data_IF_131451246456
#
_entry.id   IF_131451246456
#
_cell.length_a   1.000
_cell.length_b   1.000
_cell.length_c   1.000
_cell.angle_alpha   90.00
_cell.angle_beta   90.00
_cell.angle_gamma   90.00
#
_symmetry.space_group_name_H-M   'P 1'
#
loop_
_entity.id
_entity.type
_entity.pdbx_description
1 polymer ?
#
# COMPACT_ATOMS: atom_id res chain seq x y z
N UNK A 1 -8.95 23.85 -0.46
CA UNK A 1 -7.40 23.44 -1.26
C UNK A 1 -6.39 23.89 0.26
N UNK A 2 -6.89 24.52 0.98
CA UNK A 2 -5.76 24.56 2.42
C UNK A 2 -5.30 23.42 2.84
N UNK A 3 -6.45 22.26 3.18
CA UNK A 3 -6.47 21.24 4.07
C UNK A 3 -5.89 20.04 3.16
N UNK A 4 -5.42 19.94 2.39
CA UNK A 4 -4.50 19.20 1.21
C UNK A 4 -2.84 19.60 1.15
N UNK A 5 -2.78 20.83 1.52
CA UNK A 5 -1.68 21.31 1.85
C UNK A 5 -0.55 21.00 3.23
N UNK A 6 -1.53 21.00 4.15
CA UNK A 6 -1.29 20.61 5.47
C UNK A 6 -1.29 19.52 5.81
N UNK A 7 -1.93 18.00 4.88
CA UNK A 7 -1.68 17.00 5.14
C UNK A 7 -0.40 16.16 4.59
N UNK A 8 -0.08 17.07 3.32
CA UNK A 8 1.15 16.71 2.55
C UNK A 8 2.30 17.06 3.03
N UNK A 9 2.29 18.78 3.89
CA UNK A 9 2.83 19.03 4.57
C UNK A 9 3.42 18.00 5.77
N UNK A 10 2.23 17.39 6.70
CA UNK A 10 2.76 16.72 7.77
C UNK A 10 3.40 15.09 7.38
N UNK A 11 2.70 14.45 6.09
CA UNK A 11 3.24 13.25 5.75
C UNK A 11 4.72 13.49 4.68
N UNK A 12 4.96 14.93 4.42
CA UNK A 12 6.14 14.78 3.95
C UNK A 12 7.54 15.45 5.01
N UNK A 13 7.11 15.93 6.15
CA UNK A 13 7.94 16.06 7.86
C UNK A 13 7.75 14.90 8.42
N UNK A 14 6.66 14.05 8.13
CA UNK A 14 6.78 12.39 8.84
C UNK A 14 7.64 12.04 7.75
N UNK A 15 7.68 11.61 6.40
CA UNK A 15 8.68 10.44 5.64
C UNK A 15 10.13 11.19 6.06
N UNK A 16 10.37 12.72 5.89
CA UNK A 16 11.80 13.60 6.51
C UNK A 16 12.04 13.22 7.57
N UNK A 17 11.34 12.97 8.69
CA UNK A 17 11.58 12.62 10.10
C UNK A 17 11.71 11.25 9.88
N UNK A 18 11.75 10.28 9.69
CA UNK A 18 11.60 8.89 9.25
C UNK A 18 13.28 8.74 8.73
N UNK A 19 13.38 9.89 7.60
CA UNK A 19 14.56 9.70 6.85
C UNK A 19 15.77 10.57 8.01
N UNK A 20 15.46 11.28 8.67
CA UNK A 20 16.28 12.19 9.64
C UNK A 20 16.82 10.94 10.95
N UNK A 21 15.61 10.38 11.32
CA UNK A 21 15.57 9.38 12.15
C UNK A 21 16.96 8.31 11.82
N UNK A 22 16.83 7.76 10.43
CA UNK A 22 17.69 6.93 10.38
C UNK A 22 19.22 7.54 10.20
N UNK A 23 19.33 8.78 9.77
CA UNK A 23 21.05 9.13 9.64
C UNK A 23 21.86 8.93 10.96
N UNK A 24 20.97 8.90 12.19
CA UNK A 24 21.31 8.84 13.52
C UNK A 24 22.06 7.73 13.94
N UNK A 25 22.20 6.59 12.88
CA UNK A 25 23.12 5.42 13.14
C UNK A 25 24.34 5.03 12.47
N UNK A 26 25.63 5.91 13.32
CA UNK A 26 27.07 5.85 12.87
C UNK A 26 27.43 4.13 13.44
N UNK A 27 27.94 4.04 12.50
CA UNK A 27 28.57 2.15 12.80
C UNK A 27 29.79 2.22 11.45
N UNK A 28 30.97 2.22 11.98
CA UNK A 28 31.65 1.49 11.22
C UNK A 28 31.91 0.04 10.79
N UNK A 29 31.91 -0.66 10.24
CA UNK A 29 31.64 -1.66 9.34
C UNK A 29 32.45 -2.72 9.68
N UNK A 30 32.79 -4.11 10.26
CA UNK A 30 34.00 -4.89 10.19
C UNK A 30 34.49 -5.23 8.68
N UNK A 31 35.63 -5.41 8.36
CA UNK A 31 36.37 -5.75 7.42
C UNK A 31 35.49 -6.96 6.65
N UNK A 32 35.33 -7.88 7.14
CA UNK A 32 34.82 -9.34 6.97
C UNK A 32 32.91 -8.83 6.43
N UNK A 33 32.76 -7.59 5.78
CA UNK A 33 31.19 -7.42 5.17
C UNK A 33 31.94 -7.37 3.67
N UNK A 34 32.54 -7.80 3.16
CA UNK A 34 32.69 -8.39 1.62
C UNK A 34 32.03 -8.99 0.88
N UNK A 35 31.10 -9.00 0.00
CA UNK A 35 29.90 -9.39 -0.84
C UNK A 35 30.71 -11.29 -0.81
N UNK A 36 30.34 -12.47 -0.49
CA UNK A 36 30.87 -13.64 -0.78
C UNK A 36 30.44 -13.97 -2.65
N UNK A 37 31.58 -14.17 -2.90
CA UNK A 37 31.90 -14.43 -4.40
C UNK A 37 30.92 -15.82 -5.24
N UNK A 38 29.29 -15.69 -5.13
CA UNK A 38 28.97 -16.78 -5.24
C UNK A 38 28.63 -16.91 -6.88
N UNK A 39 28.35 -17.84 -7.55
CA UNK A 39 27.91 -18.26 -8.88
C UNK A 39 27.33 -17.05 -9.57
N UNK A 40 26.14 -17.01 -8.55
CA UNK A 40 25.07 -15.91 -8.94
C UNK A 40 25.49 -14.20 -8.52
N UNK A 41 26.68 -13.64 -8.12
CA UNK A 41 27.14 -12.29 -8.20
C UNK A 41 27.84 -11.93 -9.19
N UNK A 42 27.04 -11.05 -10.32
CA UNK A 42 27.37 -10.73 -12.15
C UNK A 42 27.24 -9.70 -12.41
N UNK A 43 27.95 -8.73 -11.95
CA UNK A 43 27.68 -7.00 -12.40
C UNK A 43 27.16 -7.05 -13.93
N UNK A 44 28.00 -7.65 -14.92
CA UNK A 44 28.22 -7.58 -16.36
C UNK A 44 26.24 -8.38 -16.49
N UNK A 45 25.90 -9.65 -15.92
CA UNK A 45 24.93 -10.09 -16.14
C UNK A 45 23.78 -9.46 -15.47
N UNK A 46 23.88 -8.54 -14.40
CA UNK A 46 23.15 -7.83 -13.70
C UNK A 46 22.49 -6.79 -14.11
N UNK A 47 23.59 -6.15 -15.56
CA UNK A 47 22.79 -4.94 -15.94
C UNK A 47 21.62 -4.94 -16.80
N UNK A 48 21.76 -6.07 -17.97
CA UNK A 48 20.81 -6.03 -19.00
C UNK A 48 19.39 -6.80 -17.97
N UNK A 49 19.64 -7.68 -16.98
CA UNK A 49 18.36 -7.78 -16.21
C UNK A 49 17.77 -6.67 -15.61
N UNK A 50 18.57 -5.96 -14.72
CA UNK A 50 17.98 -4.71 -14.66
C UNK A 50 16.90 -3.84 -15.48
N UNK A 51 17.92 -3.72 -16.53
CA UNK A 51 16.96 -2.76 -18.03
C UNK A 51 16.21 -3.97 -18.21
N UNK A 52 16.12 -4.68 -18.10
CA UNK A 52 14.45 -5.54 -18.59
C UNK A 52 13.61 -5.37 -17.14
N UNK A 53 13.90 -5.09 -16.47
CA UNK A 53 13.29 -4.71 -15.21
C UNK A 53 12.35 -3.62 -15.40
N UNK A 54 13.06 -2.62 -15.45
CA UNK A 54 12.61 -1.46 -15.63
C UNK A 54 11.56 -1.78 -16.80
N UNK A 55 11.63 -2.19 -18.07
CA UNK A 55 10.25 -2.11 -18.74
C UNK A 55 9.16 -3.21 -18.59
N UNK A 56 10.08 -4.33 -18.26
CA UNK A 56 8.71 -5.48 -18.08
C UNK A 56 7.71 -4.73 -17.02
N UNK A 57 8.41 -4.15 -15.35
CA UNK A 57 7.35 -3.63 -14.52
C UNK A 57 6.92 -2.67 -15.01
N UNK A 58 6.83 -1.80 -15.69
CA UNK A 58 6.33 -0.23 -15.89
C UNK A 58 5.14 -0.75 -16.93
N UNK A 59 5.49 -1.88 -17.79
CA UNK A 59 4.26 -2.31 -18.35
C UNK A 59 3.55 -2.81 -17.83
N UNK A 60 3.49 -4.03 -16.79
CA UNK A 60 2.69 -4.19 -16.47
C UNK A 60 1.92 -3.33 -14.94
N UNK A 61 2.85 -2.58 -14.78
CA UNK A 61 1.95 -1.15 -13.28
C UNK A 61 1.18 -0.72 -14.13
N UNK A 62 1.09 -0.41 -15.76
CA UNK A 62 0.29 0.18 -16.43
C UNK A 62 -1.20 -0.44 -16.75
N UNK A 63 -0.97 -1.56 -17.29
CA UNK A 63 -1.62 -2.60 -17.36
C UNK A 63 -2.42 -2.99 -16.23
N UNK A 64 -1.89 -2.98 -14.82
CA UNK A 64 -2.60 -3.12 -13.73
C UNK A 64 -3.50 -2.21 -13.46
N UNK A 65 -2.74 -0.91 -13.24
CA UNK A 65 -3.58 0.46 -13.02
C UNK A 65 -4.69 0.92 -13.86
N UNK A 66 -4.19 0.72 -15.15
CA UNK A 66 -5.56 1.27 -16.27
C UNK A 66 -6.03 0.20 -16.27
N UNK A 67 -6.47 -1.57 -15.91
CA UNK A 67 -7.41 -2.19 -16.43
C UNK A 67 -8.60 -1.96 -15.51
N UNK A 68 -8.49 -1.46 -14.28
CA UNK A 68 -10.11 -1.32 -13.47
C UNK A 68 -10.23 0.20 -14.46
N UNK A 69 -9.49 1.12 -14.37
CA UNK A 69 -10.35 2.43 -15.39
C UNK A 69 -11.56 1.61 -17.10
N UNK A 70 -10.33 1.10 -17.65
CA UNK A 70 -11.28 0.25 -18.73
C UNK A 70 -12.80 -0.60 -18.41
N UNK A 71 -12.67 -0.90 -17.31
CA UNK A 71 -13.79 -1.80 -16.72
C UNK A 71 -14.99 -1.18 -17.78
N UNK A 72 -15.37 0.00 -17.35
CA UNK A 72 -16.82 0.78 -18.39
C UNK A 72 -16.85 -0.13 -19.51
N UNK A 73 -15.88 -0.29 -20.77
CA UNK A 73 -15.87 -0.95 -21.54
C UNK A 73 -16.22 -2.11 -21.98
N UNK A 74 -15.80 -2.91 -20.49
CA UNK A 74 -15.88 -4.43 -20.67
C UNK A 74 -17.19 -5.00 -19.63
N UNK A 75 -18.30 -5.03 -20.12
CA UNK A 75 -19.34 -5.43 -19.46
C UNK A 75 -19.32 -6.09 -18.36
N UNK A 76 -18.45 -7.44 -18.50
CA UNK A 76 -17.93 -8.38 -17.49
C UNK A 76 -17.48 -7.84 -15.97
N UNK A 77 -16.67 -7.05 -16.58
CA UNK A 77 -15.86 -6.55 -15.26
C UNK A 77 -16.69 -5.02 -15.01
N UNK A 78 -17.50 -4.74 -15.27
CA UNK A 78 -18.56 -3.65 -14.82
C UNK A 78 -18.24 -3.51 -13.05
N UNK A 79 -17.60 -2.39 -12.57
CA UNK A 79 -17.64 -2.36 -10.96
C UNK A 79 -19.60 -2.90 -10.28
N UNK A 80 -20.55 -2.45 -10.75
CA UNK A 80 -21.55 -3.43 -10.40
C UNK A 80 -21.88 -5.19 -10.53
N UNK A 81 -20.91 -5.51 -11.10
CA UNK A 81 -20.50 -6.99 -11.44
C UNK A 81 -19.93 -7.46 -10.22
N UNK A 82 -19.95 -8.87 -10.08
CA UNK A 82 -19.85 -10.07 -8.88
C UNK A 82 -18.27 -10.11 -9.20
N UNK A 83 -17.88 -10.53 -10.46
CA UNK A 83 -16.40 -10.71 -10.83
C UNK A 83 -15.40 -9.74 -10.53
N UNK A 84 -16.43 -8.04 -10.53
CA UNK A 84 -15.32 -7.17 -10.28
C UNK A 84 -14.72 -7.36 -8.57
N UNK A 85 -16.13 -7.43 -7.43
CA UNK A 85 -15.72 -8.01 -6.34
C UNK A 85 -14.73 -8.87 -6.03
N UNK A 86 -14.84 -10.19 -6.78
CA UNK A 86 -13.73 -11.32 -6.93
C UNK A 86 -12.58 -10.74 -6.69
N UNK A 87 -12.22 -10.11 -8.05
CA UNK A 87 -10.97 -9.58 -8.63
C UNK A 87 -10.35 -8.86 -7.57
N UNK A 88 -10.95 -7.79 -6.47
CA UNK A 88 -10.58 -7.26 -5.95
C UNK A 88 -10.31 -7.75 -4.77
N UNK A 89 -11.07 -8.83 -4.05
CA UNK A 89 -10.32 -9.16 -2.99
C UNK A 89 -9.58 -10.49 -3.18
N UNK A 90 -9.07 -10.79 -4.74
CA UNK A 90 -8.21 -11.63 -4.96
C UNK A 90 -6.65 -10.82 -5.08
N UNK A 91 -7.22 -9.75 -5.26
CA UNK A 91 -5.75 -8.37 -5.66
C UNK A 91 -5.47 -8.17 -4.15
N UNK A 92 -6.22 -7.65 -3.22
CA UNK A 92 -6.05 -7.26 -1.82
C UNK A 92 -5.24 -8.89 -0.66
N UNK A 93 -5.66 -9.87 -1.47
CA UNK A 93 -4.83 -11.11 -0.77
C UNK A 93 -3.43 -10.81 -1.23
N UNK A 94 -3.25 -11.09 -2.19
CA UNK A 94 -2.03 -10.35 -2.89
C UNK A 94 -1.17 -8.88 -2.31
N UNK A 95 -1.53 -8.10 -2.12
CA UNK A 95 -1.14 -7.30 -1.99
C UNK A 95 -0.74 -7.27 0.53
N UNK A 96 -1.92 -8.69 0.58
CA UNK A 96 -1.22 -8.67 2.30
C UNK A 96 -0.24 -9.77 2.30
N UNK A 97 -0.03 -10.33 1.07
CA UNK A 97 0.96 -11.36 1.26
C UNK A 97 2.09 -10.39 1.06
N UNK A 98 2.16 -9.37 -0.03
CA UNK A 98 3.09 -8.67 -0.11
C UNK A 98 4.03 -8.21 0.93
N UNK A 99 3.20 -7.33 1.87
CA UNK A 99 3.45 -6.82 3.08
C UNK A 99 4.14 -8.23 4.07
N UNK A 100 3.26 -9.45 4.21
CA UNK A 100 4.31 -10.25 5.10
C UNK A 100 5.18 -11.34 4.78
N UNK A 101 4.78 -11.48 3.28
CA UNK A 101 5.68 -12.36 3.43
C UNK A 101 7.29 -12.37 2.39
N UNK A 102 7.39 -11.11 2.00
CA UNK A 102 7.95 -10.34 0.93
C UNK A 102 8.80 -9.35 1.58
N UNK A 103 8.55 -7.93 2.08
CA UNK A 103 8.67 -6.87 2.28
C UNK A 103 8.99 -7.32 3.94
N UNK A 104 8.47 -7.61 4.94
CA UNK A 104 8.69 -7.96 5.75
C UNK A 104 10.06 -8.87 6.59
N UNK A 105 10.16 -10.24 5.59
CA UNK A 105 11.17 -10.77 5.85
C UNK A 105 12.68 -10.16 5.31
N UNK A 106 12.18 -9.44 4.08
CA UNK A 106 13.49 -8.54 3.49
C UNK A 106 14.10 -7.29 4.68
N UNK A 107 13.13 -6.78 5.27
CA UNK A 107 13.76 -6.08 6.59
C UNK A 107 14.02 -6.62 7.70
N UNK A 108 13.81 -8.23 8.09
CA UNK A 108 14.51 -9.14 9.57
C UNK A 108 16.02 -9.36 8.57
N UNK A 109 16.20 -9.53 7.20
CA UNK A 109 17.29 -9.85 7.14
C UNK A 109 18.12 -8.70 6.71
N UNK A 110 17.41 -7.46 6.69
CA UNK A 110 18.91 -6.72 6.63
C UNK A 110 19.23 -6.05 7.85
N UNK A 111 17.91 -5.91 8.69
CA UNK A 111 18.39 -5.42 10.41
C UNK A 111 18.96 -6.64 10.94
N UNK A 112 18.98 -7.84 10.69
CA UNK A 112 19.82 -8.96 11.43
C UNK A 112 20.77 -9.33 10.93
N UNK A 113 21.27 -8.54 9.84
CA UNK A 113 22.81 -8.80 9.27
C UNK A 113 23.87 -8.51 9.96
N UNK A 114 25.16 -9.53 9.74
CA UNK A 114 25.70 -10.33 10.85
C UNK A 114 26.81 -8.61 10.63
N UNK A 115 26.46 -7.95 9.28
CA UNK A 115 27.23 -6.14 9.49
C UNK A 115 26.45 -5.59 10.34
N UNK A 116 25.92 -5.60 11.03
CA UNK A 116 25.16 -5.15 12.26
C UNK A 116 25.86 -5.24 13.76
N UNK A 117 26.35 -4.03 14.65
CA UNK A 117 26.79 -4.64 15.75
C UNK A 117 25.50 -5.49 16.74
N UNK A 118 25.65 -6.16 17.71
CA UNK A 118 24.83 -6.75 17.99
C UNK A 118 23.89 -5.75 19.01
N UNK A 119 24.54 -5.03 19.80
CA UNK A 119 23.87 -4.07 20.23
C UNK A 119 23.70 -2.68 19.70
N UNK A 120 22.15 -1.99 19.49
CA UNK A 120 21.17 -2.69 20.09
C UNK A 120 20.24 -3.42 18.62
N UNK A 121 20.91 -3.72 17.50
CA UNK A 121 20.52 -4.30 16.14
C UNK A 121 19.61 -6.05 16.57
N UNK A 122 20.55 -6.57 17.01
CA UNK A 122 20.04 -8.18 17.60
C UNK A 122 19.67 -8.28 19.01
N UNK A 123 19.29 -7.00 19.56
CA UNK A 123 18.89 -7.57 20.77
C UNK A 123 16.83 -6.63 20.89
N UNK A 124 16.78 -6.49 19.86
CA UNK A 124 15.22 -5.80 19.77
C UNK A 124 14.71 -5.92 18.41
N UNK A 125 13.74 -6.52 18.36
CA UNK A 125 12.93 -6.86 17.10
C UNK A 125 12.74 -5.61 16.09
N UNK A 126 13.39 -4.60 15.64
CA UNK A 126 13.07 -3.41 15.33
C UNK A 126 12.28 -3.62 13.88
N UNK A 127 12.32 -4.65 13.28
CA UNK A 127 11.63 -5.13 12.19
C UNK A 127 9.67 -4.88 12.45
N UNK A 128 9.63 -6.03 13.28
CA UNK A 128 8.16 -5.50 14.04
C UNK A 128 7.65 -4.58 14.86
N UNK A 129 8.64 -4.06 15.69
CA UNK A 129 8.51 -2.58 15.87
C UNK A 129 8.05 -1.37 15.23
N UNK A 130 8.91 -1.24 14.16
CA UNK A 130 8.63 -0.27 12.64
C UNK A 130 7.91 -0.74 12.07
N UNK A 131 7.14 -1.65 11.56
CA UNK A 131 6.09 -1.96 11.29
C UNK A 131 4.73 -1.84 11.87
N UNK A 132 4.82 -2.39 13.13
CA UNK A 132 3.60 -1.86 13.79
C UNK A 132 3.55 -0.53 13.85
N UNK A 133 4.49 0.39 14.51
CA UNK A 133 4.11 2.00 14.24
C UNK A 133 3.60 2.31 12.96
N UNK A 134 4.48 1.63 11.78
CA UNK A 134 3.65 2.14 10.39
C UNK A 134 2.53 2.13 10.61
N UNK A 135 1.53 1.00 10.89
CA UNK A 135 0.30 -0.07 10.79
C UNK A 135 -0.53 1.68 11.82
N UNK A 136 0.02 1.72 12.45
CA UNK A 136 -0.96 2.78 13.74
C UNK A 136 -0.65 4.30 13.09
N UNK A 137 0.17 4.68 12.76
CA UNK A 137 0.45 5.61 12.02
C UNK A 137 -0.21 5.92 10.83
N UNK A 138 -0.47 5.10 10.53
CA UNK A 138 -1.74 4.74 8.77
C UNK A 138 -3.19 5.13 9.75
N UNK A 139 -3.46 4.20 10.54
CA UNK A 139 -4.84 4.14 10.87
C UNK A 139 -4.83 5.75 11.42
N UNK A 140 -4.07 6.25 12.16
CA UNK A 140 -4.26 7.69 12.26
C UNK A 140 -4.45 8.57 11.79
N UNK A 141 -3.62 8.39 10.46
CA UNK A 141 -3.93 9.23 9.39
C UNK A 141 -5.29 9.16 8.53
N UNK A 142 -5.88 7.87 8.71
CA UNK A 142 -6.94 7.24 8.21
C UNK A 142 -8.22 8.07 9.02
N UNK A 143 -8.06 7.52 10.34
CA UNK A 143 -9.08 8.33 11.36
C UNK A 143 -8.79 9.74 11.52
N UNK A 144 -8.40 10.17 11.92
CA UNK A 144 -8.35 11.56 11.42
C UNK A 144 -8.85 12.23 10.15
N UNK A 145 -8.33 11.79 8.88
CA UNK A 145 -8.73 12.17 7.79
C UNK A 145 -9.99 11.98 7.57
N UNK A 146 -10.47 10.97 8.25
CA UNK A 146 -12.10 10.43 7.85
C UNK A 146 -12.78 11.82 8.88
N UNK A 147 -12.27 12.15 10.41
CA UNK A 147 -13.20 12.63 11.52
C UNK A 147 -12.77 14.32 10.92
N UNK A 148 -11.82 14.63 10.42
CA UNK A 148 -11.42 15.81 10.42
C UNK A 148 -12.81 16.56 8.50
N UNK A 149 -12.74 15.73 7.77
CA UNK A 149 -13.65 15.87 7.06
C UNK A 149 -15.22 15.43 7.37
N UNK A 150 -15.69 14.46 7.97
CA UNK A 150 -16.78 14.50 8.72
C UNK A 150 -17.10 15.79 9.47
N UNK A 151 -16.46 16.39 10.30
CA UNK A 151 -17.09 17.53 10.80
C UNK A 151 -17.01 19.09 10.23
N UNK A 152 -16.08 19.28 8.90
CA UNK A 152 -16.55 20.01 7.97
C UNK A 152 -17.68 19.52 7.26
N UNK A 153 -18.24 18.75 6.56
CA UNK A 153 -19.49 18.57 6.23
C UNK A 153 -20.67 18.85 7.25
N UNK A 154 -20.65 18.23 8.63
CA UNK A 154 -21.42 19.02 9.32
C UNK A 154 -21.83 20.63 9.70
N UNK A 155 -20.65 20.92 10.03
CA UNK A 155 -20.48 22.68 9.80
C UNK A 155 -21.00 23.10 8.80
N UNK A 156 -21.46 23.11 7.82
CA UNK A 156 -21.80 23.21 6.79
C UNK A 156 -23.61 23.22 7.17
N UNK A 157 -24.29 22.22 7.82
CA UNK A 157 -25.45 22.61 8.16
C UNK A 157 -25.90 23.75 8.99
N UNK A 158 -26.43 24.84 8.56
CA UNK A 158 -26.79 25.81 10.08
C UNK A 158 -28.15 25.60 9.65
N UNK A 159 -28.66 24.57 10.68
CA UNK A 159 -30.43 24.57 11.29
C UNK A 159 -30.78 25.76 11.76
N UNK A 160 -31.45 26.69 10.93
CA UNK A 160 -32.52 27.90 11.43
C UNK A 160 -33.44 27.32 12.02
N UNK A 161 -33.34 27.49 13.35
CA UNK A 161 -34.27 27.02 14.21
C UNK A 161 -35.01 25.74 14.82
N UNK A 162 -34.30 25.64 16.15
CA UNK A 162 -35.55 25.13 16.79
C UNK A 162 -35.35 24.54 17.92
N UNK A 163 -35.39 25.15 19.35
CA UNK A 163 -35.73 24.77 20.76
C UNK A 163 -34.90 23.72 21.27
N UNK A 164 -34.20 23.80 22.32
CA UNK A 164 -34.01 23.17 23.54
C UNK A 164 -34.65 21.86 23.76
N UNK A 165 -33.89 20.48 24.43
CA UNK A 165 -34.10 20.55 25.84
C UNK A 165 -32.98 19.32 25.63
N UNK A 166 -32.15 19.00 26.87
CA UNK A 166 -30.54 18.36 27.23
C UNK A 166 -30.99 17.03 28.19
N UNK A 167 -30.27 15.95 27.17
CA UNK A 167 -30.22 14.76 28.06
C UNK A 167 -30.41 13.39 26.78
N UNK A 168 -29.02 13.18 26.35
CA UNK A 168 -28.86 11.45 26.61
C UNK A 168 -27.72 11.66 25.80
N UNK A 169 -26.68 10.65 26.32
CA UNK A 169 -25.22 10.14 25.93
C UNK A 169 -25.03 9.78 24.54
N UNK A 170 -24.32 10.05 24.01
CA UNK A 170 -23.68 9.91 22.73
C UNK A 170 -22.95 8.57 22.87
N UNK A 171 -23.76 7.58 22.35
CA UNK A 171 -23.34 6.08 22.50
C UNK A 171 -22.84 5.97 20.98
N UNK A 172 -21.99 5.96 20.61
CA UNK A 172 -20.91 5.60 19.17
C UNK A 172 -20.80 3.97 18.69
N UNK A 173 -21.55 4.14 18.33
CA UNK A 173 -22.22 2.33 18.00
C UNK A 173 -21.12 2.26 16.43
N UNK A 174 -20.02 1.26 16.82
CA UNK A 174 -19.19 0.43 16.09
C UNK A 174 -20.21 -0.98 15.80
N UNK A 175 -20.94 -1.10 14.50
CA UNK A 175 -21.50 -2.40 14.49
C UNK A 175 -22.76 -1.99 14.10
N UNK A 176 -23.36 -3.46 12.96
CA UNK A 176 -24.67 -2.86 12.14
C UNK A 176 -25.49 -4.05 12.11
N UNK A 177 -26.87 -3.47 12.15
CA UNK A 177 -27.97 -3.68 11.50
C UNK A 177 -28.61 -4.49 12.94
N UNK A 178 -30.02 -3.80 13.58
CA UNK A 178 -31.27 -4.58 12.90
C UNK A 178 -32.85 -3.81 13.38
N UNK A 179 -33.33 -3.55 12.93
CA UNK A 179 -35.12 -3.01 13.14
C UNK A 179 -36.05 -2.71 12.67
N UNK A 180 -36.94 -3.89 12.45
CA UNK A 180 -37.99 -4.28 11.37
C UNK A 180 -39.26 -2.51 11.87
N UNK A 181 -39.82 -2.44 10.62
CA UNK A 181 -40.54 -0.97 10.23
C UNK A 181 -41.34 -1.34 9.12
N UNK A 182 -42.09 -2.19 8.47
CA UNK A 182 -42.99 -1.91 7.70
C UNK A 182 -43.32 -0.31 7.34
N UNK A 183 -42.47 0.06 5.96
CA UNK A 183 -43.14 1.44 5.86
C UNK A 183 -42.90 1.47 4.36
N UNK A 184 -43.43 1.30 3.02
CA UNK A 184 -43.31 1.82 1.58
C UNK A 184 -43.14 3.21 2.06
N UNK A 185 -41.43 3.71 1.68
CA UNK A 185 -41.30 5.11 0.91
C UNK A 185 -40.39 5.16 0.14
N UNK A 186 -40.23 5.21 -1.23
CA UNK A 186 -39.14 5.61 -2.12
C UNK A 186 -38.52 6.91 -1.34
N UNK A 187 -37.78 6.73 -0.58
CA UNK A 187 -36.39 7.89 -0.25
C UNK A 187 -35.63 8.19 -0.62
N UNK A 188 -35.43 9.02 -0.95
CA UNK A 188 -34.25 9.58 -2.17
C UNK A 188 -32.71 9.83 -0.79
N UNK A 189 -31.83 9.54 -1.46
CA UNK A 189 -31.14 9.47 -0.89
C UNK A 189 -30.86 10.53 -0.08
N UNK A 190 -30.00 11.14 1.07
CA UNK A 190 -30.02 12.35 1.49
C UNK A 190 -28.61 13.00 1.31
N UNK A 191 -28.56 13.65 0.47
CA UNK A 191 -27.48 14.23 -0.23
C UNK A 191 -26.31 14.31 0.24
N UNK A 192 -26.18 14.62 1.80
CA UNK A 192 -24.76 14.55 2.96
C UNK A 192 -24.14 13.27 2.66
N UNK A 193 -24.97 11.92 2.59
CA UNK A 193 -24.00 10.16 2.21
C UNK A 193 -23.35 10.46 1.32
N UNK A 194 -23.84 10.44 -0.13
CA UNK A 194 -23.22 10.07 -1.42
C UNK A 194 -21.93 11.11 -0.93
N UNK A 195 -22.05 12.39 -1.18
CA UNK A 195 -20.55 13.18 -0.76
C UNK A 195 -20.05 12.84 0.27
N UNK A 196 -20.47 12.23 1.47
CA UNK A 196 -19.51 11.44 2.36
C UNK A 196 -18.71 10.28 2.16
N UNK A 197 -19.31 9.05 1.51
CA UNK A 197 -18.72 8.49 0.86
C UNK A 197 -17.91 8.13 -0.34
N UNK A 198 -18.08 9.26 -1.43
CA UNK A 198 -17.25 9.83 -2.40
C UNK A 198 -15.67 10.79 -1.34
N UNK A 199 -15.80 11.26 -0.51
CA UNK A 199 -15.05 11.93 0.08
C UNK A 199 -13.67 10.47 0.72
N UNK A 200 -14.40 9.68 1.02
CA UNK A 200 -14.15 8.81 1.92
C UNK A 200 -13.05 7.56 0.53
N UNK A 201 -13.99 7.45 -0.17
CA UNK A 201 -13.33 6.83 -1.81
C UNK A 201 -11.97 7.88 -1.47
N UNK A 202 -12.05 9.31 -1.84
CA UNK A 202 -10.63 9.68 -2.08
C UNK A 202 -9.71 9.38 -1.33
N UNK A 203 -10.20 9.82 0.07
CA UNK A 203 -9.40 9.47 1.19
C UNK A 203 -8.68 8.49 1.04
N UNK A 204 -8.94 7.35 0.65
CA UNK A 204 -8.42 5.92 0.51
C UNK A 204 -7.44 6.00 -0.48
N UNK A 205 -7.55 6.19 -1.90
CA UNK A 205 -7.02 6.49 -2.90
C UNK A 205 -5.67 7.03 -2.45
N UNK A 206 -5.65 8.21 -1.91
CA UNK A 206 -4.34 8.99 -1.73
C UNK A 206 -3.85 8.43 -0.70
N UNK A 207 -4.06 7.69 0.20
CA UNK A 207 -3.58 7.16 1.39
C UNK A 207 -3.00 5.97 0.73
N UNK A 208 -3.81 4.59 0.06
CA UNK A 208 -3.02 3.75 -0.81
C UNK A 208 -1.93 4.14 -1.74
N UNK A 209 -2.36 5.55 -2.29
CA UNK A 209 -1.25 6.05 -3.51
C UNK A 209 -0.15 6.15 -3.21
N UNK A 210 -0.15 6.91 -1.66
CA UNK A 210 1.04 7.67 -1.21
C UNK A 210 2.17 6.42 -0.35
N UNK A 211 1.24 5.14 -0.11
CA UNK A 211 1.74 3.95 0.47
C UNK A 211 2.40 3.43 -0.42
N UNK A 212 1.80 2.77 -1.78
CA UNK A 212 2.23 2.55 -2.71
C UNK A 212 3.24 3.10 -3.33
N UNK A 213 3.96 4.34 -3.68
CA UNK A 213 4.62 4.95 -3.64
C UNK A 213 5.91 4.88 -2.59
N UNK A 214 5.83 5.14 -1.67
CA UNK A 214 7.08 4.97 -0.88
C UNK A 214 7.56 3.34 -0.75
N UNK A 215 6.67 2.77 -0.73
CA UNK A 215 7.22 1.15 -0.95
C UNK A 215 8.00 0.65 -2.11
N UNK A 216 7.54 1.57 -3.49
CA UNK A 216 7.87 1.32 -4.77
C UNK A 216 9.43 2.43 -5.05
N UNK A 217 9.52 3.06 -4.32
CA UNK A 217 10.87 3.43 -4.28
C UNK A 217 12.24 2.64 -3.87
N UNK A 218 11.84 2.26 -2.46
CA UNK A 218 12.44 1.22 -1.90
C UNK A 218 12.74 -0.12 -2.27
N UNK A 219 11.92 -0.70 -3.28
CA UNK A 219 12.14 -1.50 -3.92
C UNK A 219 12.62 -1.89 -4.52
N UNK A 220 12.54 -1.00 -6.03
CA UNK A 220 13.05 -0.16 -7.11
C UNK A 220 14.27 0.09 -6.86
N UNK A 221 14.74 0.64 -5.58
CA UNK A 221 16.23 1.11 -5.72
C UNK A 221 17.26 -0.32 -4.71
N UNK A 222 16.35 -1.27 -4.36
CA UNK A 222 16.68 -2.60 -4.00
C UNK A 222 17.44 -3.52 -5.18
N UNK A 223 16.45 -3.76 -6.08
CA UNK A 223 16.74 -4.47 -7.26
C UNK A 223 17.59 -3.64 -8.29
N UNK A 224 17.69 -1.95 -8.04
CA UNK A 224 18.50 -1.81 -9.04
C UNK A 224 19.64 -1.26 -8.36
N UNK A 225 20.41 -1.84 -6.81
CA UNK A 225 21.34 -1.65 -6.62
C UNK A 225 21.98 -3.03 -6.61
N UNK A 226 21.28 -4.19 -6.60
CA UNK A 226 21.69 -6.00 -6.40
C UNK A 226 22.60 -6.47 -7.48
N UNK A 227 23.51 -6.89 -7.50
CA UNK A 227 24.51 -7.75 -8.45
C UNK A 227 24.27 -9.18 -8.62
N UNK A 228 23.14 -9.82 -8.04
CA UNK A 228 22.97 -10.84 -7.55
C UNK A 228 21.77 -11.31 -8.63
N UNK A 229 22.33 -11.88 -9.12
CA UNK A 229 21.64 -12.36 -10.81
C UNK A 229 20.34 -13.52 -10.54
N UNK A 230 20.40 -13.97 -9.64
CA UNK A 230 19.57 -15.36 -9.52
C UNK A 230 18.10 -14.70 -8.70
N UNK A 231 18.51 -13.79 -7.20
CA UNK A 231 17.82 -12.77 -7.06
C UNK A 231 17.10 -12.08 -7.83
N UNK A 232 17.93 -11.17 -8.85
CA UNK A 232 17.19 -10.04 -10.04
C UNK A 232 16.35 -11.15 -10.65
N UNK A 233 16.28 -12.18 -11.40
CA UNK A 233 15.41 -12.79 -12.32
C UNK A 233 14.04 -13.13 -11.54
N UNK A 234 13.93 -13.80 -9.99
CA UNK A 234 13.37 -14.18 -9.39
C UNK A 234 12.68 -12.71 -9.18
N UNK A 235 13.18 -11.99 -8.45
CA UNK A 235 12.40 -10.33 -8.07
C UNK A 235 11.75 -10.00 -9.29
N UNK A 236 12.33 -10.02 -10.31
CA UNK A 236 11.37 -9.37 -11.74
C UNK A 236 9.88 -10.00 -12.24
N UNK A 237 10.21 -11.52 -11.79
CA UNK A 237 8.68 -12.27 -12.08
C UNK A 237 7.82 -11.50 -10.98
N UNK A 238 8.27 -11.69 -9.82
CA UNK A 238 7.60 -11.59 -8.51
C UNK A 238 6.90 -10.33 -8.68
N UNK A 239 7.85 -9.32 -8.97
CA UNK A 239 7.40 -7.65 -8.89
C UNK A 239 6.12 -7.75 -10.35
N UNK A 240 6.58 -7.81 -11.15
CA UNK A 240 5.70 -7.56 -12.48
C UNK A 240 4.24 -7.99 -11.79
N UNK A 241 4.39 -9.64 -11.43
CA UNK A 241 2.87 -10.29 -11.05
C UNK A 241 2.39 -9.28 -9.89
N UNK A 242 2.89 -8.82 -8.72
CA UNK A 242 2.52 -8.26 -7.41
C UNK A 242 2.23 -6.96 -7.74
N UNK A 243 2.56 -6.49 -8.13
CA UNK A 243 2.63 -5.04 -9.14
C UNK A 243 1.63 -4.37 -9.72
N UNK A 244 1.23 -5.39 -10.99
CA UNK A 244 -0.04 -5.96 -11.73
C UNK A 244 -1.26 -5.79 -10.68
N UNK A 245 -1.43 -6.58 -9.36
CA UNK A 245 -2.48 -6.72 -9.18
C UNK A 245 -2.43 -5.66 -7.97
N UNK A 246 -1.79 -5.41 -7.34
CA UNK A 246 -1.48 -3.66 -6.65
C UNK A 246 -1.86 -2.72 -7.49
N UNK A 247 -1.45 -2.56 -8.69
CA UNK A 247 -2.28 -1.83 -9.83
C UNK A 247 -3.57 -1.48 -9.93
N UNK A 248 -4.02 -2.98 -9.58
CA UNK A 248 -5.53 -3.09 -10.05
C UNK A 248 -6.25 -3.01 -8.84
N UNK A 249 -5.89 -3.20 -7.75
CA UNK A 249 -6.57 -2.46 -6.21
C UNK A 249 -6.18 -0.76 -6.48
N UNK A 250 -5.51 -0.11 -6.78
CA UNK A 250 -5.30 1.26 -6.67
C UNK A 250 -6.24 1.69 -7.87
N UNK A 251 -6.05 0.88 -8.72
CA UNK A 251 -6.91 1.37 -9.89
C UNK A 251 -8.53 1.66 -10.11
N UNK A 252 -8.87 -0.09 -9.48
CA UNK A 252 -10.09 0.54 -8.83
C UNK A 252 -10.85 1.49 -8.05
N UNK A 253 -9.65 1.98 -6.53
CA UNK A 253 -9.54 2.82 -5.99
C UNK A 253 -10.25 4.72 -6.52
N UNK A 254 -8.83 4.56 -7.67
CA UNK A 254 -8.95 5.39 -8.52
C UNK A 254 -11.02 5.71 -9.47
N UNK A 255 -11.15 4.91 -9.65
CA UNK A 255 -12.53 4.25 -10.41
C UNK A 255 -13.67 4.60 -9.38
N UNK A 256 -13.35 4.22 -8.39
CA UNK A 256 -14.33 4.40 -7.31
C UNK A 256 -14.56 6.26 -6.80
N UNK A 257 -13.32 6.82 -6.84
CA UNK A 257 -13.30 7.97 -6.35
C UNK A 257 -13.40 9.28 -7.08
N UNK A 258 -14.22 8.65 -8.27
CA UNK A 258 -14.94 10.17 -9.41
C UNK A 258 -14.07 11.07 -9.57
N UNK A 259 -12.26 10.84 -9.78
CA UNK A 259 -11.83 11.92 -9.94
C UNK A 259 -11.67 12.32 -11.70
N UNK A 260 -11.38 13.86 -11.86
CA UNK A 260 -11.56 14.00 -12.88
C UNK A 260 -10.49 13.35 -13.44
N UNK A 261 -10.70 12.86 -14.98
CA UNK A 261 -9.14 12.30 -16.05
C UNK A 261 -8.00 13.19 -15.69
N UNK A 262 -7.35 13.66 -15.76
CA UNK A 262 -6.03 14.47 -15.49
C UNK A 262 -5.71 13.84 -14.26
N UNK A 263 -6.26 13.78 -12.53
CA UNK A 263 -5.87 13.56 -11.57
C UNK A 263 -6.21 11.76 -12.01
N UNK A 264 -6.82 10.65 -12.63
CA UNK A 264 -6.94 9.62 -12.60
C UNK A 264 -5.22 9.63 -13.62
N UNK A 265 -4.90 10.27 -14.02
CA UNK A 265 -4.11 10.50 -15.32
C UNK A 265 -2.31 10.36 -14.39
N UNK A 266 -2.71 11.46 -13.48
CA UNK A 266 -1.66 11.80 -12.41
C UNK A 266 -0.89 10.65 -11.82
N UNK A 267 -2.37 9.59 -10.87
CA UNK A 267 -2.08 8.92 -10.20
C UNK A 267 -1.59 7.92 -10.77
N UNK A 268 -2.11 7.71 -11.79
CA UNK A 268 -1.67 6.35 -13.01
C UNK A 268 -0.43 6.28 -13.41
N UNK A 269 0.32 7.45 -14.05
CA UNK A 269 1.53 7.77 -14.13
C UNK A 269 2.58 7.52 -12.46
N UNK A 270 2.35 8.18 -11.38
CA UNK A 270 2.77 7.90 -10.16
C UNK A 270 3.23 6.48 -9.78
N UNK A 271 2.27 6.12 -10.09
CA UNK A 271 2.21 5.07 -9.57
C UNK A 271 3.18 3.46 -10.35
N UNK A 272 2.74 3.47 -12.04
CA UNK A 272 3.71 3.07 -12.81
C UNK A 272 5.07 3.38 -12.90
N UNK A 273 5.58 4.29 -12.63
CA UNK A 273 6.88 5.37 -13.09
C UNK A 273 7.65 5.38 -11.72
N UNK A 274 7.37 5.20 -10.47
CA UNK A 274 7.70 5.10 -9.24
C UNK A 274 9.17 3.96 -9.28
N UNK A 275 8.26 2.92 -9.12
CA UNK A 275 9.65 1.51 -9.15
C UNK A 275 10.33 1.63 -10.54
N UNK A 276 10.22 1.82 -11.67
CA UNK A 276 11.29 2.22 -12.71
C UNK A 276 12.57 3.24 -12.35
N UNK A 277 12.09 3.82 -11.78
CA UNK A 277 12.59 5.11 -11.26
C UNK A 277 13.68 4.98 -9.88
N UNK A 278 12.65 4.21 -9.10
CA UNK A 278 13.49 3.88 -8.16
C UNK A 278 15.03 2.50 -8.69
N UNK A 279 14.41 1.61 -9.34
CA UNK A 279 15.28 0.84 -10.21
C UNK A 279 16.52 1.96 -10.79
N UNK A 280 16.35 2.78 -11.53
CA UNK A 280 17.22 3.60 -12.64
C UNK A 280 18.14 4.01 -11.09
N UNK A 281 17.28 5.03 -10.34
CA UNK A 281 18.19 5.27 -8.92
C UNK A 281 19.25 4.57 -8.58
N UNK A 282 18.89 3.20 -8.08
CA UNK A 282 19.46 2.25 -7.47
C UNK A 282 20.95 2.23 -7.96
N UNK A 283 20.96 1.64 -9.96
CA UNK A 283 21.78 1.58 -10.33
C UNK A 283 22.80 2.06 -10.62
N UNK A 284 22.36 3.98 -10.54
CA UNK A 284 23.29 5.34 -10.40
C UNK A 284 23.95 5.18 -9.27
N UNK A 285 23.47 4.96 -8.00
CA UNK A 285 23.70 4.66 -6.46
C UNK A 285 24.90 3.74 -6.69
N UNK A 286 24.82 2.35 -7.48
CA UNK A 286 24.78 1.03 -6.93
C UNK A 286 26.97 1.38 -7.47
N UNK A 287 27.21 2.48 -7.68
CA UNK A 287 28.62 2.73 -8.21
C UNK A 287 29.23 2.99 -7.24
N UNK A 288 28.57 4.11 -5.99
CA UNK A 288 29.27 4.73 -5.03
C UNK A 288 28.74 3.89 -3.66
N UNK A 289 27.72 3.07 -3.76
CA UNK A 289 27.23 2.60 -2.06
C UNK A 289 27.28 0.99 -2.63
N UNK A 290 27.81 0.53 -1.12
CA UNK A 290 28.07 -0.31 -0.75
C UNK A 290 26.69 -1.28 -0.07
N UNK A 291 25.70 -2.27 -0.76
CA UNK A 291 24.67 -2.68 -0.32
C UNK A 291 25.09 -2.91 1.33
N UNK A 292 26.24 -3.90 1.33
CA UNK A 292 26.43 -4.63 2.89
C UNK A 292 26.88 -3.34 3.52
N UNK A 293 26.46 -1.78 3.68
CA UNK A 293 27.44 -1.26 4.38
C UNK A 293 26.39 -1.21 5.55
N UNK A 294 26.60 -1.14 6.65
CA UNK A 294 25.85 -0.61 8.05
C UNK A 294 24.82 0.04 7.83
N UNK A 295 24.64 1.54 7.11
CA UNK A 295 23.97 2.10 6.84
C UNK A 295 22.89 1.97 6.03
N UNK A 296 23.82 1.17 5.11
CA UNK A 296 22.55 0.63 3.74
C UNK A 296 21.38 -0.25 4.47
N UNK A 297 21.74 -1.05 5.16
CA UNK A 297 21.11 -2.49 5.49
C UNK A 297 20.16 -1.86 6.92
N UNK A 298 20.96 -0.60 7.66
CA UNK A 298 19.81 -0.13 8.66
C UNK A 298 18.77 0.91 8.12
N UNK A 299 19.00 1.82 6.78
CA UNK A 299 18.41 2.42 6.59
C UNK A 299 16.75 1.76 5.51
N UNK A 300 17.33 1.08 4.35
CA UNK A 300 16.65 0.08 3.68
C UNK A 300 15.98 -1.20 4.73
N UNK A 301 16.56 -1.61 5.63
CA UNK A 301 15.30 -2.55 6.47
C UNK A 301 15.02 -1.30 7.60
N UNK A 302 14.90 -0.15 7.42
CA UNK A 302 14.01 0.60 8.63
C UNK A 302 12.79 0.71 7.42
N UNK A 303 13.41 1.09 6.31
CA UNK A 303 12.02 1.59 5.27
C UNK A 303 11.24 0.26 5.01
N UNK A 304 11.66 -0.72 4.93
CA UNK A 304 11.23 -1.87 4.47
C UNK A 304 10.01 -2.52 5.37
N UNK A 305 10.45 -2.49 6.69
CA UNK A 305 9.63 -2.74 7.97
C UNK A 305 8.62 -1.61 7.87
N UNK A 306 8.66 -0.31 8.10
CA UNK A 306 7.57 0.70 7.55
C UNK A 306 6.72 0.87 6.59
N UNK A 307 6.81 0.04 5.18
CA UNK A 307 6.29 -0.07 4.21
C UNK A 307 5.64 -1.70 4.39
N UNK A 308 6.25 -2.17 5.00
CA UNK A 308 5.40 -3.29 5.23
C UNK A 308 3.89 -3.62 5.84
N UNK A 309 4.12 -2.76 7.01
CA UNK A 309 3.43 -2.09 7.93
C UNK A 309 2.41 -1.34 7.68
N UNK A 310 2.39 -0.59 6.62
CA UNK A 310 1.48 0.11 5.51
C UNK A 310 0.77 -0.85 4.95
N UNK A 311 1.48 -1.38 4.11
CA UNK A 311 0.99 -2.15 3.62
C UNK A 311 -0.30 -3.60 3.60
N UNK A 312 0.08 -3.72 4.75
CA UNK A 312 -0.49 -4.87 5.78
C UNK A 312 -1.89 -3.86 6.37
N UNK A 313 -1.64 -2.67 7.05
CA UNK A 313 -2.74 -2.08 7.08
C UNK A 313 -4.33 -2.24 6.26
N UNK A 314 -3.56 -1.64 5.11
CA UNK A 314 -4.20 -1.39 3.81
C UNK A 314 -4.55 -2.29 2.83
N UNK A 315 -4.19 -3.14 3.08
CA UNK A 315 -4.47 -4.71 2.56
C UNK A 315 -5.54 -5.32 3.70
N UNK A 316 -5.80 -5.39 5.00
CA UNK A 316 -6.73 -5.64 5.86
C UNK A 316 -7.99 -4.97 6.12
N UNK A 317 -7.40 -3.37 6.03
CA UNK A 317 -8.57 -2.21 6.81
C UNK A 317 -8.92 -1.58 5.65
N UNK A 318 -7.99 -1.39 4.57
CA UNK A 318 -8.79 -0.34 3.56
C UNK A 318 -9.62 -1.39 2.65
N UNK A 319 -9.46 -2.34 2.25
CA UNK A 319 -9.39 -3.62 1.34
C UNK A 319 -10.34 -4.17 1.60
N UNK A 320 -9.91 -5.21 2.46
CA UNK A 320 -10.36 -6.65 2.42
C UNK A 320 -11.84 -6.01 3.87
N UNK A 321 -11.30 -5.65 4.59
CA UNK A 321 -12.23 -5.06 5.94
C UNK A 321 -13.63 -4.02 5.08
N UNK A 322 -12.99 -2.70 4.01
CA UNK A 322 -14.24 -2.23 3.56
C UNK A 322 -15.26 -2.87 2.41
N UNK A 323 -14.41 -3.98 1.82
CA UNK A 323 -15.46 -5.09 0.68
C UNK A 323 -16.18 -5.63 1.65
N UNK A 324 -15.80 -6.53 2.38
CA UNK A 324 -16.33 -7.55 3.47
C UNK A 324 -17.63 -7.18 4.21
N UNK A 325 -17.28 -5.81 4.65
CA UNK A 325 -18.23 -5.14 5.70
C UNK A 325 -19.11 -4.39 4.82
N UNK A 326 -18.97 -4.47 3.32
CA UNK A 326 -19.66 -3.30 2.34
C UNK A 326 -21.06 -4.55 2.04
N UNK A 327 -22.30 -3.48 1.78
CA UNK A 327 -23.58 -4.03 1.70
C UNK A 327 -23.90 -5.29 0.52
N UNK A 328 -22.75 -5.39 -0.46
CA UNK A 328 -22.83 -6.16 -1.87
C UNK A 328 -22.41 -7.45 -0.57
N UNK A 329 -21.00 -7.74 -0.77
CA UNK A 329 -20.90 -9.16 0.34
C UNK A 329 -21.93 -9.72 1.67
N UNK A 330 -22.31 -8.13 2.59
CA UNK A 330 -23.11 -8.60 3.38
C UNK A 330 -24.61 -9.15 2.54
N UNK A 331 -24.84 -8.48 1.82
CA UNK A 331 -26.29 -9.08 1.12
C UNK A 331 -26.54 -10.71 0.50
N UNK A 332 -24.92 -11.43 0.27
CA UNK A 332 -24.79 -12.31 -0.26
C UNK A 332 -23.99 -13.53 0.05
N UNK A 333 -23.99 -14.01 1.08
CA UNK A 333 -23.16 -14.91 1.52
C UNK A 333 -22.32 -16.43 0.37
N UNK A 334 -22.98 -16.59 -0.70
CA UNK A 334 -22.31 -17.18 -1.80
C UNK A 334 -21.26 -16.09 -2.40
N UNK A 335 -21.47 -15.13 -2.18
CA UNK A 335 -20.51 -13.95 -3.22
C UNK A 335 -19.24 -13.56 -2.00
N UNK A 336 -20.06 -13.95 -0.94
CA UNK A 336 -18.76 -13.44 0.47
C UNK A 336 -17.93 -14.69 0.32
N UNK A 337 -18.35 -15.85 0.45
CA UNK A 337 -17.49 -17.66 0.54
C UNK A 337 -16.69 -17.22 -0.73
N UNK A 338 -17.29 -16.55 -1.94
CA UNK A 338 -16.48 -16.45 -3.11
C UNK A 338 -15.51 -15.89 -3.03
N UNK A 339 -15.48 -14.65 -2.42
CA UNK A 339 -14.97 -13.44 -2.36
C UNK A 339 -13.36 -14.36 -1.35
N UNK A 340 -14.09 -14.54 -0.17
CA UNK A 340 -12.87 -15.26 0.79
C UNK A 340 -12.10 -16.24 0.09
N UNK A 341 -12.28 -17.38 -0.87
CA UNK A 341 -11.33 -18.11 -1.50
C UNK A 341 -10.63 -17.82 -2.30
N UNK A 342 -11.00 -16.63 -3.52
CA UNK A 342 -10.03 -15.10 -3.87
C UNK A 342 -9.34 -14.84 -3.24
N UNK A 343 -9.48 -14.12 -2.30
CA UNK A 343 -8.76 -13.25 -1.01
C UNK A 343 -7.20 -14.58 -0.55
N UNK A 344 -8.06 -15.56 -0.36
CA UNK A 344 -6.98 -16.77 -0.01
C UNK A 344 -5.76 -17.04 -0.95
N UNK A 345 -6.54 -17.16 -1.82
CA UNK A 345 -5.70 -17.73 -3.53
C UNK A 345 -4.88 -16.80 -3.76
N UNK A 346 -5.22 -15.58 -3.97
CA UNK A 346 -3.93 -14.25 -3.64
C UNK A 346 -3.15 -14.05 -3.07
N UNK A 347 -3.23 -13.98 -1.58
CA UNK A 347 -2.20 -14.69 -0.36
C UNK A 347 -1.36 -15.79 -1.04
N UNK A 348 -2.21 -16.90 -0.99
CA UNK A 348 -1.05 -18.27 -1.11
C UNK A 348 -0.27 -17.92 -2.22
N UNK A 349 -0.65 -17.28 -3.53
CA UNK A 349 -0.52 -16.89 -4.66
C UNK A 349 1.11 -16.42 -4.72
N UNK A 350 0.83 -15.52 -4.15
CA UNK A 350 1.82 -14.28 -3.84
C UNK A 350 2.98 -14.99 -2.36
N UNK A 351 2.76 -16.30 -1.78
CA UNK A 351 3.47 -16.42 -0.70
C UNK A 351 4.33 -17.38 -1.24
N UNK A 352 3.48 -18.61 -2.45
CA UNK A 352 4.71 -19.28 -3.55
C UNK A 352 5.77 -18.71 -4.53
N UNK A 353 5.33 -17.16 -4.66
CA UNK A 353 6.38 -16.48 -5.34
C UNK A 353 7.54 -15.75 -4.26
N UNK A 354 7.15 -16.05 -3.53
CA UNK A 354 8.31 -15.31 -2.83
C UNK A 354 9.04 -16.03 -1.77
N UNK A 355 8.85 -17.94 -2.72
CA UNK A 355 10.03 -18.77 -2.87
C UNK A 355 11.14 -18.34 -3.21
N UNK A 356 10.91 -17.65 -4.38
CA UNK A 356 11.87 -16.99 -5.50
C UNK A 356 12.26 -15.64 -5.65
N UNK A 357 11.07 -15.33 -4.87
CA UNK A 357 11.73 -13.68 -4.88
C UNK A 357 13.02 -13.19 -3.91
#
# INVERSE_FOLDING_TARGET
MASSSSLVKFLSIFLIIISIFAEQAISVAPDECQTEVNSCTNKKKALPLKVIAIFSILISSIIGVCSPLFTKSIPALSPDKNLFTIVKCFASGIILATGFMHVLPDSFEMLSSQCLKEHPWHKFPFTGFVAMLSALVTLMIDSMATSIYSRKSSAGITPASATASPNDMAVVNIGQFHGHGHGHHYDPKPAGTADQQLLRYRVIAMVLELGIVVHSVVIGLSLGASNNTCTIKGLVAALCFHQMFEGMGLGGCILQAEYKAFKKFVMAFFFSVTTPFGIAMGMALSRTYKDNSPTALITVGLLNASSSGLLIYMALVDLLSAEFMGPKLQGSIKLQIKSYVAALLGAGGMSVMAIWA
#
